data_IF_217571238622
#
_entry.id   IF_217571238622
#
_cell.length_a   1.000
_cell.length_b   1.000
_cell.length_c   1.000
_cell.angle_alpha   90.00
_cell.angle_beta   90.00
_cell.angle_gamma   90.00
#
_symmetry.space_group_name_H-M   'P 1'
#
loop_
_entity.id
_entity.type
_entity.pdbx_description
1 polymer ?
#
# COMPACT_ATOMS: atom_id res chain seq x y z
N UNK A 1 -1.09 -0.68 -30.82
CA UNK A 1 -0.59 -1.48 -29.30
C UNK A 1 -1.31 -2.94 -29.40
N UNK A 2 -0.83 -4.10 -29.20
CA UNK A 2 -2.08 -5.43 -29.38
C UNK A 2 -2.23 -5.02 -27.95
N UNK A 3 -3.52 -5.61 -27.39
CA UNK A 3 -4.51 -5.80 -26.60
C UNK A 3 -3.51 -6.77 -25.61
N UNK A 4 -2.71 -7.97 -25.41
CA UNK A 4 -1.85 -8.61 -25.01
C UNK A 4 -0.32 -7.44 -24.45
N UNK A 5 0.07 -7.05 -25.10
CA UNK A 5 0.64 -5.40 -24.77
C UNK A 5 0.33 -4.72 -23.26
N UNK A 6 -0.97 -4.42 -23.75
CA UNK A 6 -1.44 -3.26 -23.09
C UNK A 6 -2.01 -3.47 -21.65
N UNK A 7 -2.03 -4.84 -21.51
CA UNK A 7 -2.41 -5.57 -20.17
C UNK A 7 -1.25 -6.41 -19.36
N UNK A 8 -0.59 -6.70 -19.97
CA UNK A 8 1.19 -6.71 -19.81
C UNK A 8 1.27 -5.29 -19.01
N UNK A 9 1.77 -4.66 -19.58
CA UNK A 9 2.25 -3.44 -19.19
C UNK A 9 1.35 -2.61 -18.20
N UNK A 10 0.27 -2.94 -18.00
CA UNK A 10 -0.72 -2.55 -17.05
C UNK A 10 -0.34 -3.45 -15.40
N UNK A 11 -0.33 -4.39 -15.75
CA UNK A 11 -0.17 -5.05 -15.06
C UNK A 11 1.43 -5.27 -13.82
N UNK A 12 2.37 -5.03 -15.00
CA UNK A 12 3.66 -4.33 -14.55
C UNK A 12 3.49 -3.46 -13.54
N UNK A 13 2.92 -2.19 -14.23
CA UNK A 13 2.72 -0.92 -13.76
C UNK A 13 2.14 -0.81 -12.19
N UNK A 14 1.01 -2.31 -12.26
CA UNK A 14 0.39 -2.18 -10.93
C UNK A 14 1.19 -3.08 -10.07
N UNK A 15 2.33 -4.06 -10.26
CA UNK A 15 3.26 -4.55 -9.65
C UNK A 15 4.50 -3.33 -8.96
N UNK A 16 4.58 -3.03 -9.85
CA UNK A 16 5.98 -2.15 -9.42
C UNK A 16 5.17 -0.81 -8.47
N UNK A 17 4.05 -0.52 -8.41
CA UNK A 17 3.42 0.14 -7.74
C UNK A 17 3.44 1.85 -8.64
N UNK A 18 3.05 2.96 -7.98
CA UNK A 18 3.09 4.25 -7.46
C UNK A 18 3.83 5.26 -6.31
N UNK A 19 4.57 5.81 -7.07
CA UNK A 19 5.17 7.01 -5.69
C UNK A 19 3.88 7.52 -4.67
N UNK A 20 3.76 7.45 -3.63
CA UNK A 20 3.13 8.58 -3.14
C UNK A 20 3.94 9.10 -2.19
N UNK A 21 3.91 10.30 -2.21
CA UNK A 21 5.22 11.70 -1.45
C UNK A 21 3.94 11.77 0.29
N UNK A 22 4.85 11.49 0.74
CA UNK A 22 4.44 11.30 2.32
C UNK A 22 4.85 12.57 3.06
N UNK A 23 3.93 13.82 3.00
CA UNK A 23 4.40 15.34 3.30
C UNK A 23 4.19 15.29 5.16
N UNK A 24 4.99 16.25 5.69
CA UNK A 24 4.79 16.20 7.01
C UNK A 24 5.09 18.10 7.31
N UNK A 25 4.54 18.71 7.58
CA UNK A 25 5.34 20.47 8.75
C UNK A 25 5.49 20.60 7.15
N UNK A 26 5.15 20.79 6.05
CA UNK A 26 5.39 21.13 4.02
C UNK A 26 6.48 20.61 3.83
N UNK A 27 7.21 19.69 4.33
CA UNK A 27 8.59 18.71 3.86
C UNK A 27 7.87 17.28 3.31
N UNK A 28 8.37 16.75 2.17
CA UNK A 28 8.52 15.56 1.82
C UNK A 28 9.49 14.59 2.80
N UNK A 29 8.59 13.91 3.54
CA UNK A 29 9.36 12.75 4.35
C UNK A 29 9.58 11.84 4.14
N UNK A 30 9.19 10.76 2.97
CA UNK A 30 9.08 9.82 2.89
C UNK A 30 8.41 9.48 1.49
N UNK A 31 8.88 9.00 0.40
CA UNK A 31 8.35 7.95 -1.03
C UNK A 31 8.50 6.86 -1.06
N UNK A 32 6.47 6.24 -1.05
CA UNK A 32 5.83 5.13 -0.83
C UNK A 32 5.30 4.46 -1.84
N UNK A 33 6.25 3.59 -2.60
CA UNK A 33 5.52 2.78 -3.84
C UNK A 33 4.60 2.44 -3.55
N UNK A 34 3.27 2.08 -3.67
CA UNK A 34 1.89 1.79 -3.46
C UNK A 34 1.18 0.80 -4.73
N UNK A 35 0.59 -0.37 -4.25
CA UNK A 35 -0.28 -0.79 -5.26
C UNK A 35 -2.30 -0.40 -5.16
N UNK A 36 -2.32 -0.16 -5.63
CA UNK A 36 -4.33 0.27 -5.64
C UNK A 36 -4.84 -0.91 -4.26
N UNK A 37 -5.60 -0.30 -4.37
CA UNK A 37 -6.54 -1.23 -3.15
C UNK A 37 -7.84 -1.87 -3.28
N UNK A 38 -7.87 -1.37 -4.93
CA UNK A 38 -8.87 -1.41 -5.41
C UNK A 38 -8.75 -3.12 -5.78
N UNK A 39 -9.59 -3.92 -5.67
CA UNK A 39 -9.78 -5.82 -5.36
C UNK A 39 -9.96 -5.89 -7.12
N UNK A 40 -10.15 -5.51 -7.83
CA UNK A 40 -10.01 -6.13 -9.41
C UNK A 40 -9.12 -5.11 -9.91
N UNK A 41 -7.75 -4.42 -9.28
CA UNK A 41 -6.49 -3.97 -9.83
C UNK A 41 -5.88 -5.12 -8.71
N UNK A 42 -5.78 -5.14 -7.66
CA UNK A 42 -5.02 -5.77 -6.44
C UNK A 42 -5.44 -7.05 -6.04
N UNK A 43 -5.65 -8.43 -6.33
CA UNK A 43 -6.14 -9.34 -6.15
C UNK A 43 -5.67 -10.09 -4.59
N UNK A 44 -4.33 -10.09 -4.78
CA UNK A 44 -3.92 -10.34 -3.53
C UNK A 44 -4.40 -9.52 -2.23
N UNK A 45 -4.19 -8.09 -2.41
CA UNK A 45 -4.97 -7.69 -1.41
C UNK A 45 -6.40 -8.31 -1.16
N UNK A 46 -7.37 -8.17 -2.28
CA UNK A 46 -8.99 -8.95 -1.67
C UNK A 46 -8.68 -10.10 -1.17
N UNK A 47 -7.79 -10.62 -1.59
CA UNK A 47 -7.20 -12.38 -1.31
C UNK A 47 -7.16 -12.20 0.57
N UNK A 48 -6.36 -11.43 0.88
CA UNK A 48 -6.06 -11.61 2.28
C UNK A 48 -7.37 -10.63 2.73
N UNK A 49 -7.59 -9.69 2.52
CA UNK A 49 -9.15 -9.17 3.14
C UNK A 49 -10.20 -10.57 3.21
N UNK A 50 -10.45 -11.19 2.01
CA UNK A 50 -11.22 -12.22 2.08
C UNK A 50 -10.89 -13.23 3.49
N UNK A 51 -9.27 -13.97 3.27
CA UNK A 51 -9.14 -14.53 4.55
C UNK A 51 -9.46 -13.83 6.08
N UNK A 52 -8.70 -13.15 5.85
CA UNK A 52 -9.05 -12.58 7.21
C UNK A 52 -11.00 -12.05 7.62
N UNK A 53 -11.45 -11.98 6.79
CA UNK A 53 -13.18 -12.15 7.16
C UNK A 53 -13.55 -12.96 7.35
N UNK A 54 -12.92 -14.10 6.96
CA UNK A 54 -13.66 -15.51 7.38
C UNK A 54 -12.73 -16.62 8.43
N UNK A 55 -12.07 -15.89 8.90
CA UNK A 55 -11.02 -16.13 10.39
C UNK A 55 -11.73 -15.35 11.32
N UNK A 56 -12.26 -14.22 11.18
CA UNK A 56 -12.82 -13.33 12.05
C UNK A 56 -14.23 -13.63 12.47
N UNK A 57 -14.94 -14.37 11.64
CA UNK A 57 -16.20 -14.74 11.90
C UNK A 57 -16.28 -16.23 12.44
N UNK A 58 -15.28 -16.86 11.99
CA UNK A 58 -14.90 -17.89 12.99
C UNK A 58 -14.61 -17.81 14.22
N UNK A 59 -14.05 -16.65 15.02
CA UNK A 59 -13.82 -15.94 16.21
C UNK A 59 -14.69 -15.47 16.73
N UNK A 60 -15.32 -14.70 16.06
CA UNK A 60 -16.56 -13.92 16.91
C UNK A 60 -16.15 -12.00 16.52
N UNK A 61 -16.64 -11.66 15.53
CA UNK A 61 -16.15 -10.48 14.89
C UNK A 61 -16.37 -9.31 16.06
N UNK A 62 -17.00 -9.55 16.30
CA UNK A 62 -17.84 -8.48 17.34
C UNK A 62 -16.78 -8.21 18.56
N UNK A 63 -16.07 -8.86 18.89
CA UNK A 63 -14.94 -9.04 20.02
C UNK A 63 -13.79 -8.37 19.92
N UNK A 64 -13.80 -7.91 18.41
CA UNK A 64 -11.85 -6.93 18.20
C UNK A 64 -12.36 -6.01 18.48
N UNK A 65 -11.22 -5.68 19.27
CA UNK A 65 -10.63 -4.44 19.89
C UNK A 65 -10.33 -3.48 18.62
N UNK A 66 -10.56 -2.29 18.52
CA UNK A 66 -9.99 -1.44 17.62
C UNK A 66 -8.27 -1.23 17.08
N UNK A 67 -7.52 -1.58 18.48
CA UNK A 67 -5.90 -1.99 18.00
C UNK A 67 -6.06 -3.24 17.15
N UNK A 68 -6.46 -4.44 17.45
CA UNK A 68 -6.33 -5.50 16.57
C UNK A 68 -6.81 -5.51 15.63
N UNK A 69 -8.06 -4.53 14.94
CA UNK A 69 -8.52 -4.47 13.31
C UNK A 69 -7.66 -3.67 13.02
N UNK A 70 -7.25 -2.53 13.43
CA UNK A 70 -5.97 -1.77 12.92
C UNK A 70 -4.54 -2.46 12.36
N UNK A 71 -4.17 -3.35 12.96
CA UNK A 71 -3.17 -4.02 13.30
C UNK A 71 -3.06 -5.21 12.00
N UNK A 72 -4.68 -5.66 11.65
CA UNK A 72 -4.77 -6.70 10.63
C UNK A 72 -4.62 -5.61 9.82
N UNK A 73 -4.90 -4.49 9.01
CA UNK A 73 -4.95 -4.10 8.14
C UNK A 73 -3.72 -3.23 7.89
N UNK A 74 -3.31 -3.00 8.84
CA UNK A 74 -1.49 -3.11 8.62
C UNK A 74 -0.65 -4.14 8.07
N UNK A 75 -0.58 -4.81 8.49
CA UNK A 75 -0.23 -6.08 8.19
C UNK A 75 -0.51 -6.56 6.67
N UNK A 76 -2.22 -6.43 6.38
CA UNK A 76 -2.45 -6.42 4.92
C UNK A 76 -1.48 -5.52 3.73
N UNK A 77 -1.49 -4.25 3.96
CA UNK A 77 -1.00 -3.33 3.67
C UNK A 77 0.54 -3.56 3.56
N UNK A 78 1.22 -3.79 4.47
CA UNK A 78 2.97 -4.03 4.54
C UNK A 78 2.77 -5.29 3.43
N UNK A 79 1.94 -6.28 3.26
CA UNK A 79 2.30 -7.69 2.60
C UNK A 79 1.89 -7.14 0.49
N UNK A 80 0.73 -6.73 0.90
CA UNK A 80 -0.34 -6.32 -0.26
C UNK A 80 -0.19 -4.90 -1.22
N UNK A 81 -0.12 -4.14 -0.45
CA UNK A 81 0.03 -2.04 -0.90
C UNK A 81 1.39 -1.87 -1.01
N UNK A 82 1.76 -2.13 -0.21
CA UNK A 82 3.31 -1.04 0.12
C UNK A 82 4.32 -2.46 -0.67
N UNK A 83 5.33 -2.12 -1.75
CA UNK A 83 6.29 -2.28 -2.44
C UNK A 83 7.26 -2.16 -2.15
N UNK A 84 7.38 -0.76 -1.66
CA UNK A 84 8.85 -0.24 -1.50
C UNK A 84 8.93 1.47 -0.28
N UNK A 85 9.26 1.45 0.32
CA UNK A 85 9.82 2.86 0.82
C UNK A 85 11.29 3.32 0.57
N UNK A 86 11.28 4.41 0.83
CA UNK A 86 12.31 5.59 0.74
C UNK A 86 11.98 6.41 1.91
N UNK A 87 13.28 6.60 2.37
CA UNK A 87 13.57 7.79 3.32
C UNK A 87 14.02 8.90 2.80
N UNK A 88 13.48 10.74 2.86
CA UNK A 88 14.40 11.64 2.86
C UNK A 88 15.32 11.96 3.66
N UNK A 89 15.45 12.20 4.96
CA UNK A 89 16.26 12.41 5.94
C UNK A 89 17.40 11.03 5.86
N UNK A 90 18.76 11.58 5.87
CA UNK A 90 19.99 10.54 5.85
C UNK A 90 20.04 9.76 7.15
N UNK A 91 19.29 9.96 8.39
CA UNK A 91 19.41 9.36 9.62
C UNK A 91 18.14 8.29 9.65
N UNK A 92 17.36 8.82 9.03
CA UNK A 92 16.61 7.59 8.65
C UNK A 92 16.61 6.67 7.67
N UNK A 93 17.49 6.97 6.67
CA UNK A 93 17.92 6.26 5.82
C UNK A 93 18.90 5.15 6.35
N UNK A 94 19.60 5.01 7.71
CA UNK A 94 20.39 4.13 8.22
C UNK A 94 19.92 3.83 9.00
N UNK A 95 18.38 3.89 9.42
CA UNK A 95 17.53 3.75 10.95
C UNK A 95 17.31 2.24 10.25
N UNK A 96 17.77 1.31 11.23
CA UNK A 96 17.50 -0.35 10.71
C UNK A 96 15.97 -0.32 10.98
N UNK A 97 15.19 0.06 11.94
CA UNK A 97 13.86 -0.18 12.37
C UNK A 97 13.01 0.58 11.10
N UNK A 98 13.52 1.38 9.88
CA UNK A 98 12.89 2.30 9.21
C UNK A 98 12.99 1.70 8.02
N UNK A 99 13.78 0.09 7.98
CA UNK A 99 14.14 -0.10 6.75
C UNK A 99 12.53 -1.01 6.28
N UNK A 100 12.55 -1.06 5.13
CA UNK A 100 10.71 -1.69 4.87
C UNK A 100 10.98 -2.79 5.28
N UNK A 101 9.93 -3.62 5.76
CA UNK A 101 9.66 -5.02 6.01
C UNK A 101 8.33 -4.93 6.60
N UNK A 102 7.56 -6.03 6.70
CA UNK A 102 6.66 -5.99 7.85
C UNK A 102 7.04 -6.06 9.17
N UNK A 103 7.54 -6.19 9.75
CA UNK A 103 7.50 -6.23 11.32
C UNK A 103 7.93 -4.86 11.43
N UNK A 104 8.56 -3.79 10.80
CA UNK A 104 8.84 -2.72 11.12
C UNK A 104 7.78 -1.61 10.36
N UNK A 105 6.67 -2.25 9.11
CA UNK A 105 6.16 -1.32 8.83
C UNK A 105 4.92 -1.36 10.09
N UNK A 106 4.25 -2.66 10.58
CA UNK A 106 3.61 -2.93 11.36
C UNK A 106 4.01 -1.86 13.26
N UNK A 107 5.03 -1.82 12.85
CA UNK A 107 5.64 -1.06 14.00
C UNK A 107 5.88 0.65 14.36
N UNK A 108 6.02 0.57 12.69
CA UNK A 108 5.94 1.71 12.33
C UNK A 108 4.49 2.74 12.28
N UNK A 109 3.47 2.58 11.77
CA UNK A 109 2.27 2.04 11.86
C UNK A 109 1.40 2.70 13.16
N UNK A 110 1.47 1.80 13.83
CA UNK A 110 1.03 1.77 14.85
C UNK A 110 1.75 2.67 15.56
N UNK A 111 2.98 2.92 15.94
CA UNK A 111 3.55 4.23 16.59
C UNK A 111 2.91 5.85 15.87
N UNK A 112 2.60 5.06 14.44
CA UNK A 112 2.69 6.83 13.75
C UNK A 112 1.24 6.36 13.00
N UNK A 113 -0.08 6.53 13.23
CA UNK A 113 -1.03 6.08 12.59
C UNK A 113 -1.56 7.12 11.26
N UNK A 114 -0.95 8.26 11.42
CA UNK A 114 -1.03 9.43 10.34
C UNK A 114 -0.07 8.97 9.50
N UNK A 115 1.26 8.30 9.32
CA UNK A 115 1.78 8.48 8.26
C UNK A 115 1.15 6.81 7.47
N UNK A 116 0.47 6.05 7.98
CA UNK A 116 -0.68 4.95 7.83
C UNK A 116 -1.40 5.69 6.66
N UNK A 117 -2.11 6.79 7.79
CA UNK A 117 -3.35 7.16 6.75
C UNK A 117 -2.64 7.69 5.48
N UNK A 118 -1.69 8.48 5.13
CA UNK A 118 -1.04 9.07 4.03
C UNK A 118 -1.09 8.02 2.99
N UNK A 119 -0.19 6.85 3.37
CA UNK A 119 -0.20 5.54 2.75
C UNK A 119 -1.57 5.41 1.84
N UNK A 120 -2.76 4.84 3.32
CA UNK A 120 -3.88 4.46 2.79
C UNK A 120 -4.91 5.82 1.83
N UNK A 121 -4.78 6.56 1.62
CA UNK A 121 -5.28 7.67 1.26
C UNK A 121 -4.32 7.37 -0.11
N UNK A 122 -3.12 7.25 -0.85
CA UNK A 122 -2.02 7.36 -1.98
C UNK A 122 -2.47 6.03 -2.62
N UNK A 123 -3.25 4.80 -1.71
CA UNK A 123 -3.43 3.61 -2.60
C UNK A 123 -5.27 3.84 -2.76
N UNK A 124 -5.79 4.01 -2.03
CA UNK A 124 -7.25 4.23 -2.82
C UNK A 124 -7.36 5.57 -3.59
N UNK A 125 -6.00 6.29 -4.24
CA UNK A 125 -6.71 7.17 -5.83
C UNK A 125 -6.65 6.35 -7.06
N UNK A 126 -7.72 5.73 -7.07
CA UNK A 126 -8.09 5.18 -8.40
C UNK A 126 -7.53 5.85 -9.65
N UNK A 127 -8.24 6.75 -9.59
CA UNK A 127 -8.16 7.74 -10.95
C UNK A 127 -6.49 7.89 -11.00
N UNK A 128 -5.93 7.85 -10.36
CA UNK A 128 -4.48 8.35 -10.26
C UNK A 128 -3.63 7.14 -10.86
N UNK A 129 -4.24 6.30 -10.72
CA UNK A 129 -3.65 4.42 -11.49
C UNK A 129 -4.23 4.03 -12.79
N UNK A 130 -5.98 4.74 -12.58
CA UNK A 130 -6.51 4.50 -14.13
C UNK A 130 -5.46 5.67 -14.89
N UNK A 131 -5.20 6.75 -14.51
CA UNK A 131 -4.54 7.54 -15.50
C UNK A 131 -3.14 7.53 -16.02
N UNK A 132 -2.48 6.82 -15.22
CA UNK A 132 -0.81 6.40 -15.42
C UNK A 132 -1.33 5.18 -16.39
N UNK A 133 -2.11 3.75 -15.95
CA UNK A 133 -2.50 3.28 -17.39
C UNK A 133 -2.88 3.60 -18.43
N UNK A 134 -4.02 4.21 -18.83
CA UNK A 134 -4.27 5.45 -19.72
C UNK A 134 -2.94 5.54 -20.65
N UNK A 135 -2.38 6.90 -20.03
CA UNK A 135 -1.05 7.20 -20.81
C UNK A 135 -0.25 5.96 -21.29
N UNK A 136 -0.14 5.12 -20.46
CA UNK A 136 1.06 4.49 -20.86
C UNK A 136 0.16 3.15 -22.50
N UNK A 137 -1.01 2.79 -21.85
CA UNK A 137 -1.19 2.53 -23.02
C UNK A 137 -1.65 3.55 -24.54
N UNK A 138 -1.77 4.49 -24.46
CA UNK A 138 -1.72 5.67 -25.22
C UNK A 138 -0.56 6.01 -25.81
N UNK A 139 0.56 6.07 -25.11
CA UNK A 139 1.68 6.59 -25.12
C UNK A 139 2.73 5.88 -26.42
N UNK A 140 2.33 4.64 -26.33
CA UNK A 140 2.93 3.66 -27.75
C UNK A 140 2.26 3.31 -28.84
#
# INVERSE_FOLDING_TARGET
MRVYEAFETSERLIDEGLQCEIEFGGKIIAKVWVRPTDPNLNRTYARELTLEAIALKGNGLDDLEPDQDAEILYRIFARTVIVRWEWTDAADKKDPKLKFNEKNAIALFKRTPKFFAGIQQGARQWDRFRKVHEEQAAGN
#
